data_IF_500652121762
#
_entry.id   IF_500652121762
#
_cell.length_a   1.000
_cell.length_b   1.000
_cell.length_c   1.000
_cell.angle_alpha   90.00
_cell.angle_beta   90.00
_cell.angle_gamma   90.00
#
_symmetry.space_group_name_H-M   'P 1'
#
loop_
_entity.id
_entity.type
_entity.pdbx_description
1 polymer ?
#
# COMPACT_ATOMS: atom_id res chain seq x y z
N UNK A 1 -23.90 -12.91 -1.09
CA UNK A 1 -22.45 -12.97 -0.59
C UNK A 1 -21.16 -13.72 -1.47
N UNK A 2 -20.77 -12.99 -2.55
CA UNK A 2 -19.74 -13.36 -3.22
C UNK A 2 -18.33 -14.20 -2.47
N UNK A 3 -18.26 -15.55 -2.30
CA UNK A 3 -17.25 -15.97 -1.58
C UNK A 3 -15.91 -14.95 -1.31
N UNK A 4 -15.53 -15.42 -0.17
CA UNK A 4 -14.33 -14.38 0.53
C UNK A 4 -13.35 -15.25 -0.25
N UNK A 5 -12.67 -14.02 -0.72
CA UNK A 5 -11.68 -14.46 -1.66
C UNK A 5 -10.52 -14.79 -0.11
N UNK A 6 -10.07 -16.52 -0.73
CA UNK A 6 -9.14 -16.61 0.57
C UNK A 6 -7.74 -16.47 -0.11
N UNK A 7 -6.69 -15.97 0.79
CA UNK A 7 -5.62 -15.67 0.21
C UNK A 7 -4.80 -16.67 -0.75
N UNK A 8 -5.10 -17.86 -0.03
CA UNK A 8 -4.04 -18.96 -0.84
C UNK A 8 -5.19 -18.95 -2.21
N UNK A 9 -6.05 -18.96 -2.42
CA UNK A 9 -6.74 -19.19 -3.83
C UNK A 9 -5.87 -17.67 -4.95
N UNK A 10 -5.96 -16.70 -4.42
CA UNK A 10 -5.21 -15.50 -5.19
C UNK A 10 -4.08 -15.93 -5.36
N UNK A 11 -3.11 -16.49 -4.34
CA UNK A 11 -1.88 -16.47 -4.69
C UNK A 11 -1.38 -17.43 -6.11
N UNK A 12 -2.41 -18.68 -5.61
CA UNK A 12 -2.27 -19.80 -6.43
C UNK A 12 -2.90 -19.82 -7.67
N UNK A 13 -3.38 -18.74 -8.31
CA UNK A 13 -3.75 -18.09 -9.54
C UNK A 13 -2.50 -17.41 -9.90
N UNK A 14 -2.12 -16.38 -9.02
CA UNK A 14 -0.67 -15.54 -9.66
C UNK A 14 0.63 -16.79 -9.77
N UNK A 15 0.44 -17.73 -9.01
CA UNK A 15 1.27 -19.04 -9.21
C UNK A 15 1.32 -19.97 -10.07
N UNK A 16 0.61 -20.12 -10.78
CA UNK A 16 -0.35 -20.85 -12.19
C UNK A 16 -0.21 -19.99 -13.45
N UNK A 17 -0.26 -18.45 -13.15
CA UNK A 17 -0.38 -17.76 -14.24
C UNK A 17 -1.58 -17.27 -14.70
N UNK A 18 -2.92 -17.53 -14.12
CA UNK A 18 -3.82 -17.09 -14.31
C UNK A 18 -4.31 -15.73 -14.33
N UNK A 19 -3.84 -15.27 -13.39
CA UNK A 19 -3.79 -13.68 -13.10
C UNK A 19 -2.23 -12.97 -13.07
N UNK A 20 -2.39 -11.83 -13.76
CA UNK A 20 -1.19 -10.98 -13.69
C UNK A 20 -0.88 -10.34 -12.54
N UNK A 21 0.62 -9.68 -11.78
CA UNK A 21 0.62 -9.24 -10.98
C UNK A 21 0.12 -7.90 -10.45
N UNK A 22 -0.80 -7.09 -11.65
CA UNK A 22 -1.71 -6.14 -12.00
C UNK A 22 -3.35 -6.39 -11.10
N UNK A 23 -3.65 -7.78 -11.36
CA UNK A 23 -4.88 -8.11 -10.70
C UNK A 23 -4.65 -8.77 -9.31
N UNK A 24 -3.43 -9.76 -8.98
CA UNK A 24 -2.94 -10.34 -8.15
C UNK A 24 -3.12 -8.90 -6.99
N UNK A 25 -2.36 -8.28 -7.15
CA UNK A 25 -2.54 -6.34 -6.11
C UNK A 25 -3.67 -6.40 -5.81
N UNK A 26 -4.60 -6.12 -6.84
CA UNK A 26 -6.14 -5.40 -7.00
C UNK A 26 -6.83 -6.50 -6.09
N UNK A 27 -6.90 -7.96 -6.19
CA UNK A 27 -7.43 -8.76 -5.25
C UNK A 27 -6.80 -8.64 -3.88
N UNK A 28 -5.78 -8.67 -3.71
CA UNK A 28 -5.08 -8.56 -2.60
C UNK A 28 -4.89 -7.61 -1.76
N UNK A 29 -5.29 -6.22 -2.43
CA UNK A 29 -5.50 -5.27 -1.16
C UNK A 29 -7.32 -4.71 -0.81
N UNK A 30 -7.80 -5.56 -1.80
CA UNK A 30 -9.32 -5.66 -1.44
C UNK A 30 -9.69 -6.76 -0.19
N UNK A 31 -8.78 -8.02 -0.68
CA UNK A 31 -8.90 -9.04 0.39
C UNK A 31 -8.16 -7.88 2.05
N UNK A 32 -7.33 -7.96 2.26
CA UNK A 32 -6.44 -6.82 3.01
C UNK A 32 -7.71 -6.02 4.05
N UNK A 33 -7.77 -5.20 2.84
CA UNK A 33 -9.16 -3.94 3.43
C UNK A 33 -10.29 -4.81 4.28
N UNK A 34 -10.62 -6.11 3.67
CA UNK A 34 -11.90 -6.98 4.47
C UNK A 34 -11.39 -7.86 5.64
N UNK A 35 -10.11 -8.35 5.37
CA UNK A 35 -9.73 -9.00 6.66
C UNK A 35 -9.13 -7.93 7.72
N UNK A 36 -8.41 -7.10 7.30
CA UNK A 36 -8.47 -5.67 8.89
C UNK A 36 -9.46 -5.31 9.04
N UNK A 37 -10.65 -5.25 8.43
CA UNK A 37 -11.52 -4.11 8.37
C UNK A 37 -11.36 -2.21 8.34
N UNK A 38 -10.32 -2.60 7.06
CA UNK A 38 -10.33 -1.03 7.05
C UNK A 38 -10.59 0.13 6.18
N UNK A 39 -10.27 1.13 5.31
CA UNK A 39 -11.27 2.34 4.96
C UNK A 39 -10.45 2.06 3.61
N UNK A 40 -9.03 2.00 3.80
CA UNK A 40 -8.34 1.58 2.68
C UNK A 40 -6.88 0.58 2.88
N UNK A 41 -6.21 -0.30 1.94
CA UNK A 41 -6.03 -1.04 1.69
C UNK A 41 -4.81 -1.08 0.59
N UNK A 42 -3.50 -0.94 0.69
CA UNK A 42 -2.72 -0.86 -0.24
C UNK A 42 -1.32 -1.73 0.09
N UNK A 43 -0.91 -1.88 -1.50
CA UNK A 43 0.76 -1.84 -1.34
C UNK A 43 1.67 -0.91 -2.12
N UNK A 44 2.71 -0.81 -0.93
CA UNK A 44 3.36 0.60 -1.77
C UNK A 44 5.02 -0.33 -1.80
N UNK A 45 5.52 -0.02 -2.79
CA UNK A 45 7.02 -0.49 -3.13
C UNK A 45 8.67 0.44 -2.98
N UNK A 46 9.18 -0.06 -2.19
CA UNK A 46 10.36 0.87 -2.17
C UNK A 46 11.14 0.73 -3.52
N UNK A 47 11.72 2.01 -4.14
CA UNK A 47 12.32 2.62 -5.41
C UNK A 47 13.73 2.85 -4.68
N UNK A 48 14.54 2.95 -5.22
CA UNK A 48 16.24 3.27 -5.42
C UNK A 48 15.77 4.33 -6.17
N UNK A 49 16.04 6.17 -5.87
CA UNK A 49 15.62 7.18 -6.67
C UNK A 49 17.02 8.17 -7.00
N UNK A 50 17.72 8.46 -7.76
CA UNK A 50 18.84 9.40 -7.45
C UNK A 50 18.41 10.46 -6.90
N UNK A 51 17.56 11.24 -6.12
CA UNK A 51 17.37 11.64 -5.01
C UNK A 51 16.77 11.08 -3.43
N UNK A 52 17.68 9.67 -3.49
CA UNK A 52 17.25 9.05 -2.45
C UNK A 52 16.07 7.66 -2.47
N UNK A 53 15.46 7.05 -1.32
CA UNK A 53 14.40 6.15 -1.47
C UNK A 53 13.36 6.76 -1.66
N UNK A 54 12.09 6.15 -2.50
CA UNK A 54 10.88 6.62 -2.87
C UNK A 54 9.96 5.08 -2.17
N UNK A 55 8.96 5.46 -1.48
CA UNK A 55 7.80 4.28 -1.35
C UNK A 55 6.23 4.51 -2.15
N UNK A 56 6.76 4.14 -3.11
CA UNK A 56 5.41 3.80 -4.33
C UNK A 56 4.46 3.12 -4.21
N UNK A 57 3.34 4.07 -4.41
CA UNK A 57 1.90 3.29 -4.57
C UNK A 57 1.71 2.12 -5.51
N UNK A 58 1.96 1.11 -5.68
CA UNK A 58 1.45 0.35 -6.44
C UNK A 58 0.08 -0.42 -7.20
N UNK A 59 -0.75 -0.41 -5.61
CA UNK A 59 -2.24 -0.41 -5.54
C UNK A 59 -2.71 0.06 -4.35
N UNK A 60 -3.44 0.28 -4.85
CA UNK A 60 -4.56 1.07 -2.88
C UNK A 60 -6.17 0.65 -3.54
N UNK A 61 -6.53 0.02 -2.76
CA UNK A 61 -8.11 0.16 -2.72
C UNK A 61 -8.89 0.83 -1.86
N UNK A 62 -10.08 1.17 -2.09
CA UNK A 62 -11.05 2.05 -1.23
C UNK A 62 -12.25 1.07 -1.49
N UNK A 63 -12.18 1.13 -0.06
CA UNK A 63 -13.74 -0.08 0.76
C UNK A 63 -14.96 0.85 0.39
N UNK A 64 -15.19 1.99 0.56
CA UNK A 64 -16.32 3.15 0.59
C UNK A 64 -16.89 2.87 -1.49
N UNK A 65 -15.36 3.49 -1.68
CA UNK A 65 -15.88 3.55 -3.69
C UNK A 65 -15.61 2.01 -4.51
N UNK A 66 -15.34 0.99 -3.27
CA UNK A 66 -15.63 -0.43 -3.97
C UNK A 66 -14.77 -0.73 -5.27
N UNK A 67 -13.63 0.52 -5.29
CA UNK A 67 -12.62 -0.02 -6.36
C UNK A 67 -11.20 0.24 -6.19
N UNK A 68 -10.07 0.73 -7.20
CA UNK A 68 -8.83 1.28 -7.28
C UNK A 68 -8.64 2.22 -7.52
N UNK A 69 -8.34 3.23 -6.37
CA UNK A 69 -7.75 4.45 -5.84
C UNK A 69 -6.17 4.90 -6.73
N UNK A 70 -5.84 5.62 -6.78
CA UNK A 70 -4.55 6.36 -6.59
C UNK A 70 -3.72 7.03 -5.08
N UNK A 71 -2.62 7.11 -5.06
CA UNK A 71 -2.13 7.40 -3.93
C UNK A 71 -0.62 8.29 -4.22
N UNK A 72 -0.31 8.99 -3.82
CA UNK A 72 1.14 9.84 -3.82
C UNK A 72 1.90 8.79 -3.62
N UNK A 73 3.28 8.94 -4.16
CA UNK A 73 4.98 8.24 -3.63
C UNK A 73 5.02 9.35 -2.72
N UNK A 74 5.99 8.62 -1.25
CA UNK A 74 6.35 8.85 -0.41
C UNK A 74 8.15 8.95 -0.33
N UNK A 75 8.39 9.95 -0.24
CA UNK A 75 10.18 10.25 -0.45
C UNK A 75 10.41 10.41 0.79
N UNK A 76 11.74 9.59 1.02
CA UNK A 76 12.46 9.49 2.01
C UNK A 76 12.89 10.76 2.77
N UNK A 77 13.55 11.87 2.00
CA UNK A 77 14.07 12.92 2.22
C UNK A 77 13.03 13.83 3.10
N UNK A 78 11.79 13.84 2.67
CA UNK A 78 10.51 14.46 3.00
C UNK A 78 10.13 13.73 4.77
N UNK A 79 9.72 12.26 4.75
CA UNK A 79 9.45 11.89 5.38
C UNK A 79 10.56 11.01 6.32
N UNK A 80 11.72 11.37 6.50
CA UNK A 80 12.48 10.87 7.38
C UNK A 80 11.89 9.96 8.41
N UNK A 81 11.03 10.14 9.74
CA UNK A 81 10.97 9.67 10.93
C UNK A 81 10.27 8.46 10.70
N UNK A 82 9.18 8.51 9.52
CA UNK A 82 8.49 7.69 9.30
C UNK A 82 9.11 6.63 8.53
N UNK A 83 10.26 6.65 7.85
CA UNK A 83 10.99 5.78 6.99
C UNK A 83 12.11 5.11 7.81
N UNK A 84 12.46 5.93 8.70
CA UNK A 84 13.50 5.04 10.18
C UNK A 84 12.87 4.37 10.86
N UNK A 85 11.29 4.67 11.24
CA UNK A 85 10.68 3.59 11.79
C UNK A 85 10.01 2.50 11.23
N UNK A 86 9.85 2.17 10.24
CA UNK A 86 9.41 1.30 9.06
C UNK A 86 10.62 0.54 8.43
N UNK A 87 12.09 1.06 8.43
CA UNK A 87 13.25 0.45 8.21
C UNK A 87 13.78 -0.38 9.23
N UNK A 88 13.63 0.23 10.22
CA UNK A 88 14.28 -0.53 11.76
C UNK A 88 13.06 -1.41 12.74
N UNK A 89 11.94 -1.06 12.23
CA UNK A 89 10.73 -2.21 13.55
C UNK A 89 10.28 -2.83 12.21
N UNK A 90 9.99 -3.13 10.88
CA UNK A 90 9.23 -3.08 9.93
C UNK A 90 7.75 -2.99 10.10
N UNK A 91 7.33 -2.04 10.45
CA UNK A 91 6.05 -1.75 10.85
C UNK A 91 5.90 0.00 11.67
N UNK A 92 4.52 0.64 10.96
CA UNK A 92 4.19 1.76 11.92
C UNK A 92 2.69 1.55 12.25
N UNK A 93 2.42 1.86 13.43
CA UNK A 93 1.04 1.99 13.61
C UNK A 93 0.59 2.95 14.44
N UNK A 94 -0.35 4.08 13.59
CA UNK A 94 -0.18 5.41 14.40
C UNK A 94 -1.72 5.18 14.18
N UNK A 95 -2.65 4.84 15.28
CA UNK A 95 -4.23 5.42 15.86
C UNK A 95 -4.74 6.82 15.34
N UNK A 96 -3.85 7.18 16.14
CA UNK A 96 -4.13 8.90 15.53
C UNK A 96 -2.73 9.61 14.44
N UNK A 97 -3.12 9.07 13.31
CA UNK A 97 -1.77 9.53 12.05
C UNK A 97 -1.50 11.04 12.49
N UNK A 98 -2.26 11.86 12.66
CA UNK A 98 -2.74 13.13 12.17
C UNK A 98 -1.63 14.13 13.29
N UNK A 99 -1.28 13.18 14.32
CA UNK A 99 -0.72 13.76 15.87
C UNK A 99 0.30 12.82 15.83
N UNK A 100 0.66 11.77 15.34
CA UNK A 100 1.80 10.91 15.42
C UNK A 100 2.97 11.60 15.52
N UNK A 101 4.25 11.67 16.18
CA UNK A 101 5.39 12.07 15.91
C UNK A 101 6.24 11.75 14.41
N UNK A 102 5.67 10.49 14.74
CA UNK A 102 5.94 9.22 13.64
C UNK A 102 5.68 9.38 12.13
N UNK A 103 4.71 10.13 11.74
CA UNK A 103 3.74 10.11 10.98
C UNK A 103 3.63 11.96 10.65
N UNK A 104 4.41 12.65 11.34
CA UNK A 104 3.91 13.93 11.10
C UNK A 104 4.02 14.48 10.19
N UNK A 105 5.74 13.70 9.12
CA UNK A 105 5.67 14.63 7.96
C UNK A 105 4.88 14.52 6.21
N UNK A 106 4.19 13.29 7.02
CA UNK A 106 3.18 12.66 5.93
C UNK A 106 1.10 13.86 6.40
N UNK A 107 1.77 14.55 7.45
CA UNK A 107 0.39 15.40 7.47
C UNK A 107 0.09 15.82 6.81
N UNK A 108 0.78 17.26 5.70
CA UNK A 108 0.19 18.19 4.78
C UNK A 108 -0.14 17.63 3.56
N UNK A 109 1.05 16.28 2.81
CA UNK A 109 0.82 16.03 1.58
C UNK A 109 0.20 14.83 1.48
N UNK A 110 0.09 14.28 2.58
CA UNK A 110 -0.75 12.84 2.42
C UNK A 110 -2.18 12.98 3.37
N UNK A 111 -1.76 12.56 4.57
CA UNK A 111 -3.16 12.58 5.56
C UNK A 111 -4.09 13.63 5.57
N UNK A 112 -4.41 14.61 5.51
CA UNK A 112 -5.10 15.66 5.30
C UNK A 112 -5.59 15.96 4.11
N UNK A 113 -4.99 15.44 2.67
CA UNK A 113 -5.34 15.43 1.26
C UNK A 113 -6.18 14.49 1.23
N UNK A 114 -5.82 12.98 1.99
CA UNK A 114 -6.70 11.98 1.64
C UNK A 114 -7.35 11.59 2.41
N UNK A 115 -7.66 12.73 3.60
CA UNK A 115 -8.70 12.53 5.25
C UNK A 115 -8.41 11.39 5.49
N UNK A 116 -7.14 10.35 6.37
CA UNK A 116 -6.07 10.10 6.78
C UNK A 116 -6.31 10.35 8.00
N UNK A 117 -6.92 9.39 8.81
CA UNK A 117 -7.25 9.44 10.61
C UNK A 117 -6.25 8.96 11.04
N UNK A 118 -6.11 7.14 10.81
CA UNK A 118 -5.05 6.00 11.29
C UNK A 118 -4.32 5.34 10.37
N UNK A 119 -3.02 4.84 10.44
CA UNK A 119 -2.55 4.54 9.61
C UNK A 119 -1.76 3.12 10.58
N UNK A 120 -1.42 2.19 9.78
CA UNK A 120 -1.00 0.88 10.07
C UNK A 120 -0.31 0.27 8.88
N UNK A 121 0.85 0.36 8.48
CA UNK A 121 1.95 -0.09 7.88
C UNK A 121 2.56 -1.35 8.06
N UNK A 122 2.82 -2.55 7.19
CA UNK A 122 3.82 -3.20 7.32
C UNK A 122 4.11 -4.11 6.21
N UNK A 123 6.27 -3.78 6.80
CA UNK A 123 6.79 -4.27 5.70
C UNK A 123 6.78 -5.69 5.27
N UNK A 124 7.17 -5.71 3.71
CA UNK A 124 7.23 -7.25 3.35
C UNK A 124 8.67 -7.36 2.68
N UNK A 125 9.39 -8.55 2.78
CA UNK A 125 10.70 -9.33 2.26
C UNK A 125 10.20 -9.87 0.82
N UNK A 126 10.67 -9.47 -0.38
CA UNK A 126 10.62 -10.40 -1.16
C UNK A 126 12.49 -11.42 -1.67
N UNK A 127 12.72 -12.38 -1.27
CA UNK A 127 14.27 -13.07 -1.63
C UNK A 127 15.15 -12.51 -0.52
N UNK A 128 14.75 -12.33 0.80
CA UNK A 128 15.45 -11.25 1.33
C UNK A 128 15.58 -10.14 1.93
N UNK A 129 15.03 -9.50 0.75
CA UNK A 129 15.19 -8.17 0.03
C UNK A 129 14.05 -7.37 0.23
N UNK A 130 14.22 -6.34 1.36
CA UNK A 130 12.88 -5.24 2.04
C UNK A 130 12.66 -4.96 0.42
N UNK A 131 11.04 -5.43 0.17
CA UNK A 131 10.60 -4.99 -1.15
C UNK A 131 9.44 -3.93 -1.12
N UNK A 132 8.46 -3.52 -0.14
CA UNK A 132 7.18 -3.00 0.40
C UNK A 132 6.91 -2.85 1.32
N UNK A 133 5.72 -2.42 1.55
CA UNK A 133 4.61 -2.12 2.52
C UNK A 133 3.66 -2.68 1.73
N UNK A 134 2.81 -2.88 3.29
CA UNK A 134 0.94 -3.29 3.38
C UNK A 134 1.02 -2.19 4.20
N UNK A 135 -0.27 -1.28 3.31
CA UNK A 135 -0.93 -0.09 3.82
C UNK A 135 -2.43 -0.58 4.39
N UNK A 136 -2.61 -0.17 5.70
CA UNK A 136 -4.20 0.27 6.19
C UNK A 136 -4.55 1.30 6.36
N UNK A 137 -5.10 1.84 5.79
CA UNK A 137 -6.04 3.35 6.46
C UNK A 137 -7.46 3.77 6.64
N UNK A 138 -7.34 4.21 7.75
CA UNK A 138 -9.04 4.73 8.43
C UNK A 138 -9.13 6.53 8.07
N UNK A 139 -10.42 6.24 7.21
CA UNK A 139 -10.36 7.43 6.51
C UNK A 139 -11.38 7.96 7.19
N UNK A 140 -11.83 9.34 7.47
CA UNK A 140 -12.47 10.30 8.38
C UNK A 140 -12.45 10.31 9.96
N UNK A 141 -12.22 8.69 9.80
CA UNK A 141 -12.83 8.69 11.49
C UNK A 141 -11.10 7.76 12.15
N UNK A 142 -11.00 7.83 13.28
CA UNK A 142 -10.33 7.52 13.68
C UNK A 142 -10.05 6.00 14.22
N UNK A 143 -9.41 5.28 14.39
CA UNK A 143 -9.52 3.84 15.02
C UNK A 143 -8.18 3.00 15.87
N UNK A 144 -8.60 2.46 16.62
CA UNK A 144 -7.27 2.00 17.45
C UNK A 144 -7.19 0.77 16.82
N UNK A 145 -5.87 0.56 16.47
CA UNK A 145 -5.13 -1.06 15.91
C UNK A 145 -5.14 -1.96 17.08
N UNK A 146 -5.56 -3.04 16.67
CA UNK A 146 -5.87 -4.06 18.09
C UNK A 146 -4.34 -4.58 17.68
N UNK A 147 -3.68 -5.60 18.30
CA UNK A 147 -2.64 -6.21 18.31
C UNK A 147 -3.00 -7.52 17.08
N UNK A 148 -4.32 -7.88 17.39
CA UNK A 148 -5.16 -8.81 16.30
C UNK A 148 -5.21 -8.56 14.53
N UNK A 149 -5.28 -7.41 14.62
CA UNK A 149 -5.32 -6.83 13.19
C UNK A 149 -3.62 -6.35 12.91
N UNK A 150 -3.05 -5.97 13.94
CA UNK A 150 -1.43 -6.11 13.38
C UNK A 150 -1.05 -7.56 13.45
N UNK A 151 -1.19 -8.70 13.96
CA UNK A 151 -0.72 -10.03 13.66
C UNK A 151 -1.33 -10.23 12.34
N UNK A 152 -2.55 -10.36 11.69
CA UNK A 152 -3.37 -10.54 10.84
C UNK A 152 -2.83 -10.18 9.55
N UNK A 153 -2.13 -8.61 9.93
CA UNK A 153 -1.46 -8.54 8.38
C UNK A 153 -0.17 -8.31 8.22
N UNK A 154 0.81 -8.81 9.52
CA UNK A 154 2.05 -9.87 9.34
C UNK A 154 2.16 -11.04 9.15
N UNK A 155 0.94 -11.80 8.97
CA UNK A 155 0.65 -13.37 8.35
C UNK A 155 0.35 -12.67 6.66
N UNK A 156 -0.18 -11.84 6.54
CA UNK A 156 -0.92 -11.56 5.25
C UNK A 156 0.75 -11.30 4.18
N UNK A 157 1.23 -10.51 5.12
CA UNK A 157 2.55 -9.63 4.44
C UNK A 157 3.90 -10.77 4.61
N UNK A 158 4.09 -12.08 5.31
CA UNK A 158 4.43 -13.17 5.16
C UNK A 158 4.58 -13.80 3.98
N UNK A 159 2.87 -14.33 3.90
CA UNK A 159 2.61 -14.48 2.80
C UNK A 159 2.65 -14.33 1.48
N UNK A 160 2.05 -13.29 1.42
CA UNK A 160 2.15 -12.25 -0.17
C UNK A 160 3.92 -12.44 -0.41
N UNK A 161 4.68 -12.38 0.34
CA UNK A 161 6.04 -12.51 0.49
C UNK A 161 6.81 -13.81 -0.21
N UNK A 162 6.03 -14.73 -0.14
CA UNK A 162 6.30 -16.40 -0.57
C UNK A 162 5.52 -16.27 -1.77
N UNK A 163 4.45 -16.19 -2.06
CA UNK A 163 3.75 -16.23 -3.01
C UNK A 163 4.60 -15.33 -4.31
N UNK A 164 5.02 -14.01 -4.34
CA UNK A 164 5.62 -13.20 -5.17
C UNK A 164 7.22 -14.16 -5.56
N UNK A 165 7.86 -14.63 -4.40
CA UNK A 165 9.11 -15.54 -4.07
C UNK A 165 8.95 -16.61 -5.42
N UNK A 166 7.72 -17.54 -5.19
CA UNK A 166 7.44 -18.61 -6.39
C UNK A 166 6.89 -17.61 -7.56
N UNK A 167 6.21 -16.74 -8.00
CA UNK A 167 6.29 -16.01 -9.15
C UNK A 167 7.35 -16.01 -9.71
N UNK A 168 8.28 -15.30 -8.89
CA UNK A 168 9.96 -14.83 -9.47
C UNK A 168 10.57 -16.08 -9.99
N UNK A 169 10.32 -17.09 -9.12
CA UNK A 169 11.00 -18.24 -9.35
C UNK A 169 10.91 -19.10 -11.02
N UNK A 170 9.34 -18.47 -11.30
CA UNK A 170 8.85 -19.46 -12.24
C UNK A 170 9.02 -18.39 -13.00
N UNK A 171 10.06 -17.17 -13.48
CA UNK A 171 9.80 -16.28 -14.70
C UNK A 171 9.05 -15.24 -14.64
N UNK A 172 7.67 -15.44 -13.74
CA UNK A 172 6.92 -13.90 -13.24
C UNK A 172 8.02 -12.81 -13.13
N UNK A 173 8.28 -11.84 -13.47
CA UNK A 173 8.95 -10.41 -13.49
C UNK A 173 8.13 -9.52 -11.86
N UNK A 174 9.47 -9.92 -11.01
CA UNK A 174 8.44 -8.87 -9.72
C UNK A 174 9.50 -7.65 -9.63
N UNK A 175 10.26 -7.53 -10.16
CA UNK A 175 11.62 -6.04 -10.12
C UNK A 175 10.63 -5.42 -9.53
N UNK A 176 11.02 -4.40 -9.09
CA UNK A 176 10.16 -3.23 -8.43
C UNK A 176 9.33 -2.59 -9.79
N UNK A 177 10.45 -2.30 -10.66
CA UNK A 177 10.22 -1.55 -12.06
C UNK A 177 9.43 -2.44 -12.92
N UNK A 178 9.10 -3.86 -12.81
CA UNK A 178 8.17 -4.21 -13.97
C UNK A 178 7.12 -4.75 -13.13
N UNK A 179 6.89 -4.60 -11.91
CA UNK A 179 5.85 -4.36 -11.02
C UNK A 179 4.67 -2.81 -11.69
N UNK A 180 5.82 -1.92 -11.44
CA UNK A 180 5.45 -0.63 -11.77
C UNK A 180 4.78 -0.19 -13.82
N UNK A 181 6.12 -0.93 -14.12
CA UNK A 181 4.92 -0.79 -15.56
C UNK A 181 3.32 -2.11 -15.96
N UNK A 182 3.85 -2.84 -15.30
CA UNK A 182 2.32 -3.21 -15.80
C UNK A 182 1.10 -2.52 -14.68
N UNK A 183 1.48 -1.97 -13.72
CA UNK A 183 0.73 -1.00 -12.88
C UNK A 183 0.51 0.24 -13.16
N UNK A 184 0.93 0.68 -14.38
CA UNK A 184 0.15 1.86 -15.17
C UNK A 184 -1.27 2.35 -15.02
N UNK A 185 -2.15 2.76 -14.24
CA UNK A 185 -3.23 3.03 -14.40
C UNK A 185 -3.37 4.14 -15.24
N UNK A 186 -4.28 3.79 -16.63
CA UNK A 186 -4.77 5.04 -17.32
C UNK A 186 -4.22 6.54 -16.83
N UNK A 187 -3.31 7.32 -17.45
CA UNK A 187 -2.88 8.89 -16.47
C UNK A 187 -5.25 9.20 -16.66
N UNK A 188 -5.52 9.49 -15.73
CA UNK A 188 -6.40 10.43 -15.75
C UNK A 188 -5.67 11.71 -15.32
N UNK A 189 -5.67 12.15 -16.60
CA UNK A 189 -4.81 13.73 -16.47
C UNK A 189 -5.98 14.52 -14.92
N UNK A 190 -5.19 14.75 -14.22
CA UNK A 190 -5.07 16.13 -13.19
C UNK A 190 -5.44 16.51 -14.25
N UNK A 191 -6.04 17.41 -15.03
CA UNK A 191 -5.94 18.68 -15.57
C UNK A 191 -5.56 19.78 -14.50
N UNK A 192 -5.19 20.58 -14.38
CA UNK A 192 -4.90 21.64 -13.77
C UNK A 192 -6.03 22.55 -13.82
N UNK A 193 -7.12 22.52 -12.69
CA UNK A 193 -8.01 23.32 -12.26
C UNK A 193 -7.80 24.50 -12.88
N UNK A 194 -8.21 25.60 -13.81
CA UNK A 194 -7.84 27.18 -14.48
C UNK A 194 -7.87 27.52 -13.38
N UNK A 195 -7.13 28.75 -12.71
CA UNK A 195 -6.64 29.38 -11.81
C UNK A 195 -7.71 30.79 -12.04
N UNK A 196 -8.60 30.45 -12.73
CA UNK A 196 -9.76 31.79 -13.66
C UNK A 196 -10.93 31.82 -12.19
N UNK A 197 -11.32 30.43 -11.73
CA UNK A 197 -12.28 30.21 -10.61
C UNK A 197 -12.42 31.06 -9.33
N UNK A 198 -11.17 31.59 -8.80
CA UNK A 198 -10.74 31.80 -7.62
C UNK A 198 -11.00 33.35 -7.37
N UNK A 199 -11.30 34.47 -8.09
CA UNK A 199 -11.71 35.34 -7.83
C UNK A 199 -13.50 35.57 -8.41
N UNK A 200 -14.17 35.17 -7.59
CA UNK A 200 -15.40 36.28 -7.17
C UNK A 200 -15.86 35.74 -5.71
#
# INVERSE_FOLDING_TARGET
MPPQADLQVISGRLERGEIDSTAYLQQLTRFVATQIGCSRAGVRVFIDAPLGRVLRCVAMYDAALGGMVGAPDMQHADHGPYFERLLRDGSVSASNARSDPVTAGLLEDYLLPANVSSLMDMCFSVNGVLFGTFSCEQVGTKCEWSQRQLQALRKIASRASLSLMHAVSNGIDTAPGALWESSTPNRLATKPMPLELLRK
#
